data_IF_170298890658
#
_entry.id   IF_170298890658
#
_cell.length_a   1.000
_cell.length_b   1.000
_cell.length_c   1.000
_cell.angle_alpha   90.00
_cell.angle_beta   90.00
_cell.angle_gamma   90.00
#
_symmetry.space_group_name_H-M   'P 1'
#
loop_
_entity.id
_entity.type
_entity.pdbx_description
1 polymer ?
#
# COMPACT_ATOMS: atom_id res chain seq x y z
N UNK A 1 14.16 53.63 -6.19
CA UNK A 1 14.67 52.90 -5.27
C UNK A 1 14.54 51.41 -5.88
N UNK A 2 15.70 50.87 -6.15
CA UNK A 2 16.28 49.39 -6.12
C UNK A 2 15.42 48.41 -5.90
N UNK A 3 15.16 47.56 -6.97
CA UNK A 3 14.44 46.19 -6.91
C UNK A 3 16.04 45.04 -6.78
N UNK A 4 16.17 44.31 -6.01
CA UNK A 4 17.23 42.91 -6.15
C UNK A 4 16.73 41.96 -7.08
N UNK A 5 17.88 42.18 -7.88
CA UNK A 5 17.42 40.87 -9.11
C UNK A 5 17.82 39.23 -8.67
N UNK A 6 16.86 38.44 -9.34
CA UNK A 6 17.12 37.10 -9.69
C UNK A 6 18.64 37.04 -9.87
N UNK A 7 18.77 36.14 -9.15
CA UNK A 7 20.27 34.87 -9.39
C UNK A 7 19.87 34.10 -9.60
N UNK A 8 19.83 33.06 -10.90
CA UNK A 8 19.84 31.66 -11.28
C UNK A 8 21.75 31.47 -11.50
N UNK A 9 22.24 30.52 -10.96
CA UNK A 9 23.48 30.22 -10.72
C UNK A 9 23.07 28.60 -11.66
N UNK A 10 22.69 28.36 -13.24
CA UNK A 10 23.61 27.28 -13.79
C UNK A 10 24.95 27.23 -14.22
N UNK A 11 25.50 25.84 -13.78
CA UNK A 11 27.01 25.54 -14.01
C UNK A 11 26.77 24.20 -13.55
N UNK A 12 26.95 23.41 -14.72
CA UNK A 12 27.00 21.64 -15.16
C UNK A 12 28.66 21.62 -15.26
N UNK A 13 29.06 20.52 -14.89
CA UNK A 13 30.12 20.18 -15.78
C UNK A 13 29.71 18.25 -15.82
N UNK A 14 29.29 18.34 -17.02
CA UNK A 14 29.26 17.00 -17.75
C UNK A 14 30.87 15.67 -17.33
N UNK A 15 30.58 14.26 -17.26
CA UNK A 15 30.94 13.51 -17.92
C UNK A 15 31.90 12.52 -17.60
N UNK A 16 31.41 11.21 -17.63
CA UNK A 16 32.65 10.08 -17.71
C UNK A 16 33.06 9.09 -16.52
N UNK A 17 32.30 8.73 -16.21
CA UNK A 17 32.83 7.09 -16.00
C UNK A 17 32.07 6.22 -16.50
N UNK A 18 32.09 5.42 -17.82
CA UNK A 18 31.49 4.78 -18.87
C UNK A 18 31.86 3.20 -18.25
N UNK A 19 31.07 2.39 -17.62
CA UNK A 19 30.92 0.67 -18.50
C UNK A 19 31.89 0.17 -17.44
N UNK A 20 31.51 -0.22 -16.03
CA UNK A 20 31.59 -1.92 -15.75
C UNK A 20 30.62 -2.72 -15.83
N UNK A 21 30.27 -3.36 -16.68
CA UNK A 21 29.73 -4.59 -16.44
C UNK A 21 28.38 -5.29 -15.93
N UNK A 22 27.26 -4.93 -16.20
CA UNK A 22 26.51 -6.43 -15.85
C UNK A 22 26.33 -6.83 -14.56
N UNK A 23 24.60 -7.17 -14.33
CA UNK A 23 24.02 -8.25 -13.48
C UNK A 23 24.34 -7.45 -12.13
N UNK A 24 24.07 -7.10 -10.90
CA UNK A 24 22.23 -7.99 -10.53
C UNK A 24 21.55 -7.16 -9.94
N UNK A 25 20.22 -7.50 -10.80
CA UNK A 25 19.03 -6.90 -9.70
C UNK A 25 19.04 -7.83 -8.78
N UNK A 26 19.07 -7.14 -7.56
CA UNK A 26 18.46 -8.09 -6.17
C UNK A 26 16.53 -8.03 -6.63
N UNK A 27 16.42 -8.81 -7.42
CA UNK A 27 15.43 -9.34 -7.44
C UNK A 27 14.67 -9.44 -5.94
N UNK A 28 14.27 -8.71 -5.25
CA UNK A 28 13.67 -9.03 -3.72
C UNK A 28 13.06 -10.24 -3.92
N UNK A 29 13.59 -11.26 -2.89
CA UNK A 29 13.53 -12.42 -2.15
C UNK A 29 12.15 -12.37 -2.05
N UNK A 30 11.10 -12.09 -2.36
CA UNK A 30 9.58 -12.51 -1.86
C UNK A 30 9.72 -14.11 -1.59
N UNK A 31 9.97 -14.51 -0.20
CA UNK A 31 9.22 -15.60 -0.50
C UNK A 31 8.06 -15.58 -0.39
N UNK A 32 7.42 -16.30 -1.10
CA UNK A 32 5.66 -16.29 -1.40
C UNK A 32 5.53 -17.34 -0.28
N UNK A 33 4.50 -16.84 1.21
CA UNK A 33 4.26 -17.52 1.83
C UNK A 33 3.55 -18.41 1.76
N UNK A 34 3.78 -19.74 1.70
CA UNK A 34 3.28 -20.70 0.95
C UNK A 34 2.11 -21.13 1.53
N UNK A 35 0.85 -20.66 1.25
CA UNK A 35 -0.58 -21.43 1.82
C UNK A 35 -0.51 -22.48 0.90
N UNK A 36 -0.68 -23.99 1.71
CA UNK A 36 -1.48 -24.85 0.78
C UNK A 36 -2.51 -24.16 -0.18
N UNK A 37 -2.36 -25.11 -1.63
CA UNK A 37 -3.59 -24.48 -2.28
C UNK A 37 -4.63 -25.47 -1.98
N UNK A 38 -5.74 -24.83 -1.21
CA UNK A 38 -7.19 -25.96 -0.47
C UNK A 38 -7.58 -25.89 -2.28
N UNK A 39 -8.14 -27.67 -2.24
CA UNK A 39 -8.55 -27.89 -3.52
C UNK A 39 -9.74 -26.94 -3.39
N UNK A 40 -10.42 -26.78 -4.75
CA UNK A 40 -11.32 -26.08 -4.98
C UNK A 40 -12.45 -26.81 -5.22
N UNK A 41 -12.35 -27.91 -5.35
CA UNK A 41 -13.81 -28.94 -5.61
C UNK A 41 -14.47 -29.04 -4.34
N UNK A 42 -14.08 -28.34 -3.09
CA UNK A 42 -15.04 -28.58 -1.97
C UNK A 42 -15.83 -27.30 -1.13
N UNK A 43 -15.24 -26.47 -1.83
CA UNK A 43 -15.67 -24.93 -1.40
C UNK A 43 -17.85 -24.45 -1.83
N UNK A 44 -17.80 -25.57 -2.40
CA UNK A 44 -19.15 -24.99 -2.52
C UNK A 44 -20.28 -25.59 -1.58
N UNK A 45 -20.19 -26.29 -1.00
CA UNK A 45 -21.00 -27.04 0.17
C UNK A 45 -21.04 -26.20 1.57
N UNK A 46 -20.02 -25.08 1.42
CA UNK A 46 -19.61 -24.10 3.16
C UNK A 46 -20.66 -23.08 3.35
N UNK A 47 -21.38 -22.49 3.88
CA UNK A 47 -21.67 -21.46 3.86
C UNK A 47 -20.86 -20.81 4.41
N UNK A 48 -20.62 -19.34 4.02
CA UNK A 48 -20.41 -17.99 4.42
C UNK A 48 -20.32 -18.07 5.70
N UNK A 49 -19.15 -17.74 6.54
CA UNK A 49 -20.01 -17.83 7.99
C UNK A 49 -19.94 -16.48 8.19
N UNK A 50 -19.77 -15.51 7.48
CA UNK A 50 -20.15 -13.98 7.40
C UNK A 50 -21.17 -13.66 6.06
N UNK A 51 -22.50 -13.14 6.12
CA UNK A 51 -23.55 -12.58 5.57
C UNK A 51 -23.07 -10.85 5.45
N UNK A 52 -22.82 -10.22 4.00
CA UNK A 52 -22.68 -9.21 3.94
C UNK A 52 -24.32 -8.36 4.35
N UNK A 53 -24.06 -8.12 5.59
CA UNK A 53 -25.71 -7.47 6.29
C UNK A 53 -25.63 -5.84 6.06
N UNK A 54 -25.68 -5.12 5.30
CA UNK A 54 -25.83 -3.85 5.69
C UNK A 54 -26.53 -3.33 6.70
N UNK A 55 -25.48 -2.58 8.01
CA UNK A 55 -25.86 -2.07 9.06
C UNK A 55 -25.44 -1.00 9.30
N UNK A 56 -26.11 -0.56 10.13
CA UNK A 56 -25.79 1.33 10.84
C UNK A 56 -24.78 1.11 11.74
N UNK A 57 -23.56 1.93 11.82
CA UNK A 57 -22.38 1.63 12.61
C UNK A 57 -22.81 2.48 14.13
N UNK A 58 -23.00 1.35 15.15
CA UNK A 58 -23.13 1.83 16.22
C UNK A 58 -21.93 2.39 16.98
N UNK A 59 -21.75 3.22 17.89
CA UNK A 59 -20.42 3.66 18.64
C UNK A 59 -19.53 2.45 19.35
N UNK A 60 -19.76 1.39 19.60
CA UNK A 60 -19.38 0.47 20.04
C UNK A 60 -18.77 -0.95 18.70
N UNK A 61 -19.74 -0.66 17.23
CA UNK A 61 -18.83 -1.25 16.06
C UNK A 61 -17.92 -0.93 15.78
N UNK A 62 -16.91 -2.17 15.39
CA UNK A 62 -15.62 -2.08 14.65
C UNK A 62 -15.97 -2.59 13.57
N UNK A 63 -15.08 -2.13 12.29
CA UNK A 63 -15.05 -2.34 11.00
C UNK A 63 -13.49 -3.50 10.78
N UNK A 64 -13.66 -4.46 9.94
CA UNK A 64 -12.30 -4.93 9.14
C UNK A 64 -11.37 -3.78 8.90
N UNK A 65 -10.27 -3.75 9.25
CA UNK A 65 -9.28 -2.89 8.05
C UNK A 65 -8.69 -3.26 7.07
N UNK A 66 -7.97 -2.87 6.57
CA UNK A 66 -7.35 -3.53 5.67
C UNK A 66 -5.71 -3.51 5.30
N UNK A 67 -4.88 -4.52 4.92
CA UNK A 67 -3.67 -4.53 4.86
C UNK A 67 -3.38 -3.60 3.86
N UNK A 68 -2.27 -2.90 3.95
CA UNK A 68 -1.52 -2.20 2.97
C UNK A 68 0.22 -2.19 2.45
N UNK A 69 0.58 -1.99 1.35
CA UNK A 69 1.98 -1.58 1.02
C UNK A 69 2.01 -0.03 0.81
N UNK A 70 3.41 0.46 1.71
CA UNK A 70 3.89 1.64 1.70
C UNK A 70 4.44 1.59 0.00
N UNK A 71 3.93 2.69 -0.44
CA UNK A 71 4.49 2.81 -1.90
C UNK A 71 6.07 4.28 -2.06
N UNK A 72 5.31 5.21 -0.81
CA UNK A 72 5.76 6.45 -1.39
C UNK A 72 5.23 7.52 -0.43
N UNK A 73 6.18 8.42 -0.38
CA UNK A 73 5.25 9.80 0.08
C UNK A 73 5.67 10.84 -1.18
N UNK A 74 4.33 11.92 -1.36
CA UNK A 74 3.93 13.01 -2.00
C UNK A 74 3.38 14.03 -0.98
N UNK A 75 3.49 14.96 -1.81
CA UNK A 75 2.12 16.34 -1.29
C UNK A 75 1.16 16.68 -2.29
N UNK A 76 -0.46 17.03 -1.52
CA UNK A 76 -1.45 17.26 -2.59
C UNK A 76 -1.46 18.77 -2.13
N UNK A 77 -2.16 19.43 -3.21
CA UNK A 77 -2.38 20.92 -2.76
C UNK A 77 -3.89 20.50 -2.39
N UNK A 78 -4.14 21.36 -1.26
CA UNK A 78 -5.78 21.80 -0.99
C UNK A 78 -6.01 22.81 -1.46
N UNK A 79 -7.83 23.31 -1.15
CA UNK A 79 -8.70 24.19 -2.01
C UNK A 79 -8.20 25.26 -1.44
N UNK A 80 -7.48 25.51 -0.64
CA UNK A 80 -6.95 26.72 0.45
C UNK A 80 -5.26 26.99 -0.45
N UNK A 81 -4.34 26.11 -0.92
CA UNK A 81 -3.33 26.48 -1.61
C UNK A 81 -2.38 25.87 -0.33
N UNK A 82 -3.12 25.31 0.70
CA UNK A 82 -2.01 24.12 1.28
C UNK A 82 -1.28 23.27 0.73
N UNK A 83 -0.21 23.05 1.05
CA UNK A 83 0.69 21.49 0.37
C UNK A 83 0.85 20.85 1.96
N UNK A 84 0.07 19.79 1.56
CA UNK A 84 -0.21 18.74 2.47
C UNK A 84 0.76 17.42 2.23
N UNK A 85 1.45 16.89 2.83
CA UNK A 85 2.56 15.76 2.61
C UNK A 85 1.06 14.26 2.87
N UNK A 86 1.44 13.80 2.22
CA UNK A 86 0.24 12.13 1.65
C UNK A 86 1.55 11.36 1.80
N UNK A 87 1.20 9.99 2.54
CA UNK A 87 1.30 8.65 2.14
C UNK A 87 0.62 8.15 1.22
N UNK A 88 1.05 7.45 -0.06
CA UNK A 88 0.71 6.39 -0.73
C UNK A 88 1.00 4.69 -0.28
N UNK A 89 -0.11 4.53 -0.09
CA UNK A 89 -0.56 2.80 0.32
C UNK A 89 -1.30 1.80 -0.80
N UNK A 90 -1.49 1.27 -1.14
CA UNK A 90 -1.80 0.37 -2.44
C UNK A 90 -1.63 -1.30 -1.69
N UNK A 91 -3.15 -1.64 -1.92
CA UNK A 91 -3.71 -2.69 -1.65
C UNK A 91 -3.68 -3.29 -2.70
N UNK A 92 -2.82 -5.12 -2.32
CA UNK A 92 -3.00 -6.29 -3.20
C UNK A 92 -4.09 -6.86 -2.90
N UNK A 93 -5.08 -7.31 -3.49
CA UNK A 93 -6.28 -8.24 -3.27
C UNK A 93 -6.56 -8.81 -2.09
N UNK A 94 -6.74 -8.00 -0.66
CA UNK A 94 -6.88 -8.29 0.58
C UNK A 94 -8.05 -9.55 0.54
N UNK A 95 -7.75 -10.94 1.02
CA UNK A 95 -8.89 -11.49 1.13
C UNK A 95 -8.76 -12.21 2.83
N UNK A 96 -10.02 -12.47 3.59
CA UNK A 96 -10.65 -12.89 4.60
C UNK A 96 -10.18 -14.18 4.86
N UNK A 97 -9.32 -14.71 5.36
CA UNK A 97 -8.62 -16.47 5.19
C UNK A 97 -9.37 -16.77 6.29
N UNK A 98 -9.55 -16.45 7.55
CA UNK A 98 -10.04 -16.37 9.11
C UNK A 98 -11.02 -15.78 9.82
N UNK A 99 -12.28 -16.54 10.33
CA UNK A 99 -13.34 -15.60 10.85
C UNK A 99 -12.76 -15.99 11.85
N UNK A 100 -12.66 -15.38 13.46
CA UNK A 100 -12.91 -16.00 14.61
C UNK A 100 -13.98 -15.15 15.31
N UNK A 101 -14.18 -16.54 16.48
CA UNK A 101 -15.60 -16.27 17.00
C UNK A 101 -15.46 -16.57 18.14
N UNK A 102 -15.90 -15.47 18.80
CA UNK A 102 -15.64 -15.75 20.68
C UNK A 102 -15.80 -17.25 21.15
N UNK A 103 -16.66 -18.02 21.04
CA UNK A 103 -17.17 -19.18 21.40
C UNK A 103 -15.34 -20.18 20.91
N UNK A 104 -14.83 -20.32 20.25
CA UNK A 104 -13.66 -21.10 19.41
C UNK A 104 -12.52 -19.92 19.91
N UNK A 105 -12.47 -18.66 19.53
CA UNK A 105 -10.99 -18.43 20.21
C UNK A 105 -10.54 -17.12 21.10
N UNK A 106 -11.89 -17.15 21.99
CA UNK A 106 -11.78 -15.94 23.12
C UNK A 106 -12.91 -14.75 23.06
#
# INVERSE_FOLDING_TARGET
INFPTMSAASRGLISRLRALLITQRPTTQFRPFSSEAVSVENEVLRPRIIEPKPGVMTPKSKRTGVIAVKCGMSALWDKWGERVPVTILWFEDNIVTQVKTVEKEG
#
